data_IF_576510103491
#
_entry.id   IF_576510103491
#
_cell.length_a   1.000
_cell.length_b   1.000
_cell.length_c   1.000
_cell.angle_alpha   90.00
_cell.angle_beta   90.00
_cell.angle_gamma   90.00
#
_symmetry.space_group_name_H-M   'P 1'
#
loop_
_entity.id
_entity.type
_entity.pdbx_description
1 polymer ?
#
# COMPACT_ATOMS: atom_id res chain seq x y z
N UNK A 1 27.60 5.97 -27.13
CA UNK A 1 27.61 5.65 -25.96
C UNK A 1 27.54 4.83 -25.28
N UNK A 2 27.86 4.40 -24.21
CA UNK A 2 27.95 3.05 -23.20
C UNK A 2 26.93 3.04 -23.55
N UNK A 3 26.31 1.30 -22.85
CA UNK A 3 25.16 0.98 -22.40
C UNK A 3 24.66 1.67 -21.27
N UNK A 4 23.83 2.38 -20.53
CA UNK A 4 23.41 2.75 -19.40
C UNK A 4 23.13 1.41 -18.62
N UNK A 5 24.10 1.55 -17.60
CA UNK A 5 24.05 0.26 -16.72
C UNK A 5 22.59 0.80 -15.68
N UNK A 6 21.83 -0.28 -16.14
CA UNK A 6 20.55 -0.44 -15.29
C UNK A 6 20.92 -0.58 -14.08
N UNK A 7 20.37 0.43 -12.95
CA UNK A 7 20.57 0.28 -11.81
C UNK A 7 20.54 -0.71 -11.51
N UNK A 8 20.75 -1.30 -9.92
CA UNK A 8 20.11 -2.51 -9.25
C UNK A 8 19.97 -1.61 -7.62
N UNK A 9 19.69 -2.12 -6.77
CA UNK A 9 19.05 -2.03 -5.45
C UNK A 9 20.25 -1.86 -4.90
N UNK A 10 21.44 -2.57 -4.86
CA UNK A 10 23.12 -2.47 -4.05
C UNK A 10 23.63 -1.05 -4.74
N UNK A 11 23.09 -0.67 -5.91
CA UNK A 11 24.24 0.87 -6.00
C UNK A 11 23.69 1.91 -5.17
N UNK A 12 22.60 1.95 -4.71
CA UNK A 12 22.11 3.20 -3.52
C UNK A 12 22.21 2.66 -2.08
N UNK A 13 23.20 1.62 -2.08
CA UNK A 13 23.51 1.58 -0.41
C UNK A 13 25.01 1.24 -0.61
N UNK A 14 26.28 1.63 -1.13
CA UNK A 14 27.56 1.67 -1.35
C UNK A 14 27.95 2.35 -0.17
N UNK A 15 28.99 3.65 -0.08
CA UNK A 15 29.62 3.95 0.63
C UNK A 15 28.87 5.28 0.99
N UNK A 16 28.20 5.78 0.06
CA UNK A 16 26.95 7.16 0.18
C UNK A 16 25.91 6.47 1.51
N UNK A 17 25.67 5.21 1.88
CA UNK A 17 25.14 4.87 2.64
C UNK A 17 25.61 5.19 4.40
N UNK A 18 26.28 5.73 4.36
CA UNK A 18 27.24 6.02 5.75
C UNK A 18 26.08 6.88 7.05
N UNK A 19 25.31 6.16 7.84
CA UNK A 19 24.58 6.48 9.22
C UNK A 19 22.94 5.88 8.75
N UNK A 20 23.08 5.38 7.17
CA UNK A 20 22.10 4.72 7.06
C UNK A 20 21.42 3.58 7.47
N UNK A 21 20.31 3.23 7.77
CA UNK A 21 19.80 1.87 8.12
C UNK A 21 18.38 1.48 8.20
N UNK A 22 18.45 0.24 7.82
CA UNK A 22 16.87 -0.40 7.81
C UNK A 22 16.87 -1.33 9.48
N UNK A 23 15.77 -1.35 10.10
CA UNK A 23 15.22 -1.65 11.35
C UNK A 23 14.08 -2.43 11.41
N UNK A 24 13.90 -3.40 12.59
CA UNK A 24 12.73 -3.74 13.14
C UNK A 24 12.34 -2.73 14.39
N UNK A 25 11.74 -4.04 15.24
CA UNK A 25 11.92 -3.95 16.84
C UNK A 25 13.38 -4.08 17.49
N UNK A 26 13.66 -5.01 17.16
CA UNK A 26 14.80 -5.99 17.57
C UNK A 26 16.26 -5.75 16.89
N UNK A 27 16.42 -5.45 15.58
CA UNK A 27 17.38 -5.41 15.00
C UNK A 27 17.56 -3.98 14.35
N UNK A 28 18.82 -3.76 14.37
CA UNK A 28 19.31 -2.60 13.40
C UNK A 28 20.85 -2.63 12.44
N UNK A 29 20.43 -3.01 11.27
CA UNK A 29 20.86 -3.09 10.17
C UNK A 29 21.90 -1.84 9.68
N UNK A 30 22.92 -1.44 9.74
CA UNK A 30 23.61 -0.52 8.93
C UNK A 30 23.68 -0.89 7.11
N UNK A 31 23.26 -0.11 6.53
CA UNK A 31 22.80 -0.42 4.68
C UNK A 31 24.19 -0.61 4.56
N UNK A 32 25.79 0.07 5.09
CA UNK A 32 26.50 -0.11 4.42
C UNK A 32 27.48 -1.51 4.71
N UNK A 33 26.82 -2.35 5.62
CA UNK A 33 27.12 -4.03 5.84
C UNK A 33 26.56 -4.74 4.94
N UNK A 34 25.31 -4.33 4.20
CA UNK A 34 25.05 -4.94 3.39
C UNK A 34 25.84 -5.37 2.12
N UNK A 35 27.21 -4.21 1.68
CA UNK A 35 28.31 -4.10 0.74
C UNK A 35 29.07 -5.64 0.49
N UNK A 36 28.96 -6.34 2.01
CA UNK A 36 29.97 -7.32 1.97
C UNK A 36 29.38 -8.39 2.81
N UNK A 37 28.37 -8.00 3.08
CA UNK A 37 27.22 -8.75 4.56
C UNK A 37 26.10 -10.05 3.51
N UNK A 38 25.67 -10.91 3.49
CA UNK A 38 24.62 -11.62 3.31
C UNK A 38 23.93 -12.42 4.45
N UNK A 39 22.16 -12.06 4.10
CA UNK A 39 21.35 -12.92 4.42
C UNK A 39 20.87 -14.37 4.20
N UNK A 40 21.64 -14.22 2.92
CA UNK A 40 21.25 -15.53 2.36
C UNK A 40 22.23 -16.81 2.10
N UNK A 41 23.25 -16.50 3.52
CA UNK A 41 24.17 -17.23 3.91
C UNK A 41 25.12 -18.05 2.73
N UNK A 42 25.68 -16.79 1.52
CA UNK A 42 26.32 -17.22 0.74
C UNK A 42 25.88 -17.88 -0.51
N UNK A 43 24.40 -18.15 -0.93
CA UNK A 43 23.98 -18.79 -1.57
C UNK A 43 23.38 -17.68 -2.87
N UNK A 44 24.29 -16.93 -2.62
CA UNK A 44 23.66 -16.00 -3.66
C UNK A 44 23.69 -16.17 -5.58
N UNK A 45 24.82 -16.82 -5.24
CA UNK A 45 25.44 -17.75 -6.46
C UNK A 45 24.34 -18.70 -7.20
N UNK A 46 23.63 -19.43 -6.24
CA UNK A 46 22.95 -20.82 -6.59
C UNK A 46 21.68 -19.78 -6.95
N UNK A 47 21.37 -18.73 -6.32
CA UNK A 47 20.07 -17.64 -6.68
C UNK A 47 20.31 -17.21 -8.30
N UNK A 48 21.70 -16.97 -8.79
CA UNK A 48 22.04 -16.04 -10.20
C UNK A 48 20.68 -16.81 -11.06
N UNK A 49 19.96 -16.10 -11.86
CA UNK A 49 18.95 -16.65 -13.21
C UNK A 49 18.04 -17.62 -13.04
N UNK A 50 17.76 -17.83 -11.40
CA UNK A 50 16.39 -18.02 -10.89
C UNK A 50 15.27 -17.46 -10.79
N UNK A 51 13.94 -18.21 -10.91
CA UNK A 51 13.03 -17.39 -10.46
C UNK A 51 12.53 -17.84 -8.94
N UNK A 52 12.73 -16.56 -7.79
CA UNK A 52 12.63 -17.00 -6.43
C UNK A 52 11.44 -16.24 -5.78
N UNK A 53 10.63 -17.44 -5.03
CA UNK A 53 9.78 -16.82 -4.37
C UNK A 53 10.41 -16.57 -3.04
N UNK A 54 10.18 -14.96 -2.74
CA UNK A 54 10.81 -14.82 -1.51
C UNK A 54 9.29 -14.65 -0.27
N UNK A 55 9.45 -15.82 0.99
CA UNK A 55 8.53 -16.15 1.58
C UNK A 55 8.65 -16.23 2.73
N UNK A 56 9.47 -15.13 2.96
CA UNK A 56 9.95 -14.93 4.68
C UNK A 56 8.98 -14.04 5.72
N UNK A 57 9.03 -14.48 7.06
CA UNK A 57 7.84 -13.95 7.76
C UNK A 57 8.44 -12.44 8.21
N UNK A 58 9.73 -12.04 8.37
CA UNK A 58 9.48 -10.92 8.71
C UNK A 58 10.03 -9.70 7.75
N UNK A 59 9.75 -8.34 7.61
CA UNK A 59 9.60 -7.59 6.83
C UNK A 59 11.70 -7.26 6.74
N UNK A 60 12.38 -7.37 7.85
CA UNK A 60 13.74 -6.86 7.61
C UNK A 60 14.59 -8.04 6.48
N UNK A 61 14.37 -9.29 6.91
CA UNK A 61 14.89 -10.22 6.37
C UNK A 61 14.49 -10.41 4.68
N UNK A 62 13.04 -9.93 4.70
CA UNK A 62 12.56 -9.80 3.30
C UNK A 62 13.32 -8.59 2.43
N UNK A 63 13.45 -7.00 3.24
CA UNK A 63 14.13 -6.18 2.43
C UNK A 63 15.62 -6.08 2.45
N UNK A 64 16.24 -6.94 2.67
CA UNK A 64 17.18 -7.06 2.89
C UNK A 64 17.89 -8.22 1.64
N UNK A 65 17.14 -9.52 1.31
CA UNK A 65 16.80 -10.44 0.49
C UNK A 65 16.75 -9.78 -1.10
N UNK A 66 15.32 -8.86 -0.77
CA UNK A 66 15.36 -8.14 -2.32
C UNK A 66 16.57 -7.10 -2.34
N UNK A 67 16.93 -6.59 -1.86
CA UNK A 67 18.34 -5.81 -2.21
C UNK A 67 19.32 -6.50 -2.64
N UNK A 68 19.68 -8.26 -2.03
CA UNK A 68 20.79 -9.00 -2.72
C UNK A 68 20.41 -9.14 -3.91
N UNK A 69 19.33 -9.34 -4.16
CA UNK A 69 18.51 -10.45 -5.64
C UNK A 69 18.32 -10.06 -6.42
N UNK A 70 18.17 -8.15 -6.45
CA UNK A 70 17.76 -7.69 -7.53
C UNK A 70 19.59 -7.16 -8.21
N UNK A 71 19.12 -7.52 -9.97
CA UNK A 71 20.28 -7.81 -10.34
C UNK A 71 20.94 -9.05 -10.40
N UNK A 72 20.30 -10.11 -9.46
CA UNK A 72 20.91 -11.45 -9.97
C UNK A 72 20.01 -12.54 -9.64
N UNK A 73 18.41 -12.37 -9.42
CA UNK A 73 17.65 -13.38 -9.86
C UNK A 73 17.10 -12.89 -11.06
N UNK A 74 16.45 -13.76 -11.69
CA UNK A 74 15.61 -13.74 -13.66
C UNK A 74 14.29 -13.22 -12.64
N UNK A 75 13.75 -13.59 -11.57
CA UNK A 75 11.97 -12.91 -10.88
C UNK A 75 12.43 -13.00 -9.88
N UNK A 76 12.04 -12.29 -9.05
CA UNK A 76 11.32 -11.98 -7.58
C UNK A 76 9.61 -11.51 -7.45
N UNK A 77 9.67 -13.21 -7.00
CA UNK A 77 7.80 -13.16 -6.21
C UNK A 77 7.82 -12.55 -4.70
N UNK A 78 7.22 -11.35 -4.45
CA UNK A 78 6.71 -11.30 -3.11
C UNK A 78 5.43 -12.05 -2.70
N UNK A 79 6.16 -12.79 -1.54
CA UNK A 79 4.92 -13.64 -0.62
C UNK A 79 4.55 -12.61 0.82
N UNK A 80 3.34 -11.75 0.10
CA UNK A 80 2.37 -11.46 1.13
C UNK A 80 2.38 -12.19 2.27
N UNK A 81 2.21 -11.59 4.05
CA UNK A 81 2.10 -12.72 4.77
C UNK A 81 0.66 -13.57 5.09
N UNK A 82 -0.12 -12.97 4.30
CA UNK A 82 -1.51 -13.41 4.75
C UNK A 82 -2.04 -14.31 3.11
N UNK A 83 -0.85 -14.76 2.29
CA UNK A 83 -1.55 -15.78 1.36
C UNK A 83 -1.55 -16.98 1.26
N UNK A 84 -2.90 -17.35 1.24
CA UNK A 84 -3.45 -18.59 1.63
C UNK A 84 -2.30 -19.52 0.64
N UNK A 85 -2.03 -20.74 1.22
CA UNK A 85 -1.36 -21.74 1.13
C UNK A 85 -1.57 -22.72 -0.24
N UNK A 86 -3.06 -22.48 -0.48
CA UNK A 86 -3.50 -23.14 -1.41
C UNK A 86 -3.21 -22.83 -2.54
N UNK A 87 -2.95 -21.27 -2.81
CA UNK A 87 -2.77 -20.56 -4.36
C UNK A 87 -1.05 -21.22 -4.09
N UNK A 88 -0.45 -21.43 -3.33
CA UNK A 88 0.77 -21.61 -4.02
C UNK A 88 2.23 -22.35 -5.04
N UNK A 89 0.74 -23.73 -5.50
CA UNK A 89 1.21 -24.61 -6.43
C UNK A 89 0.88 -23.84 -7.62
N UNK A 90 -0.03 -22.91 -7.92
CA UNK A 90 -0.44 -22.00 -8.79
C UNK A 90 0.68 -20.89 -9.29
N UNK A 91 0.92 -20.19 -8.11
CA UNK A 91 1.59 -19.12 -8.05
C UNK A 91 3.19 -19.98 -8.74
N UNK A 92 3.85 -21.11 -7.64
CA UNK A 92 4.89 -21.65 -8.47
C UNK A 92 4.69 -21.82 -9.78
N UNK A 93 3.75 -22.43 -10.44
CA UNK A 93 3.86 -22.71 -12.15
C UNK A 93 3.66 -21.81 -12.82
N UNK A 94 2.69 -20.47 -12.54
CA UNK A 94 2.18 -19.27 -13.44
C UNK A 94 3.95 -18.17 -13.58
N UNK A 95 4.38 -18.26 -11.80
CA UNK A 95 5.52 -17.27 -11.68
C UNK A 95 7.10 -18.46 -12.29
N UNK A 96 6.62 -19.64 -13.04
CA UNK A 96 8.22 -20.15 -12.73
C UNK A 96 8.91 -20.62 -11.80
N UNK A 97 8.16 -20.44 -10.67
CA UNK A 97 9.11 -20.21 -8.95
C UNK A 97 10.45 -21.39 -9.37
N UNK A 98 11.06 -21.84 -9.22
CA UNK A 98 12.52 -22.82 -9.34
C UNK A 98 13.19 -23.12 -7.68
N UNK A 99 13.54 -21.81 -7.18
CA UNK A 99 14.10 -21.30 -5.95
C UNK A 99 12.89 -21.16 -4.91
N UNK A 100 12.99 -20.80 -3.61
CA UNK A 100 12.03 -19.96 -2.37
C UNK A 100 13.71 -19.56 -1.45
N UNK A 101 13.46 -18.46 -0.90
CA UNK A 101 14.02 -17.78 -0.06
C UNK A 101 12.92 -17.81 1.27
N UNK A 102 12.81 -18.28 2.33
CA UNK A 102 12.71 -18.33 3.43
C UNK A 102 13.19 -18.49 4.93
N UNK A 103 12.70 -18.22 5.78
CA UNK A 103 12.73 -18.49 7.49
C UNK A 103 12.77 -19.81 7.67
N UNK A 104 11.68 -21.16 7.38
CA UNK A 104 11.39 -22.11 7.69
C UNK A 104 11.56 -23.18 6.17
N UNK A 105 12.74 -23.92 5.72
CA UNK A 105 12.72 -24.67 4.60
C UNK A 105 11.84 -25.84 4.82
N UNK A 106 11.10 -26.14 5.82
CA UNK A 106 10.32 -27.36 6.34
C UNK A 106 8.73 -26.87 5.66
N UNK A 107 8.82 -26.10 5.96
CA UNK A 107 7.01 -25.42 5.48
C UNK A 107 6.82 -25.54 4.19
N UNK A 108 8.17 -25.29 3.02
CA UNK A 108 8.04 -25.67 1.39
C UNK A 108 8.09 -26.44 1.00
N UNK A 109 8.56 -27.74 1.70
CA UNK A 109 9.58 -28.99 1.02
C UNK A 109 8.81 -29.59 0.22
N UNK A 110 6.80 -29.16 0.42
CA UNK A 110 5.52 -29.77 -0.75
C UNK A 110 5.93 -28.78 -1.91
N UNK A 111 6.51 -27.94 -2.04
CA UNK A 111 6.26 -27.38 -2.95
C UNK A 111 6.79 -27.70 -4.45
N UNK A 112 7.26 -28.84 -4.49
CA UNK A 112 8.37 -29.32 -5.65
C UNK A 112 9.59 -28.24 -6.50
N UNK A 113 9.73 -27.65 -5.69
CA UNK A 113 11.11 -26.52 -5.66
C UNK A 113 12.51 -27.07 -5.58
N UNK A 114 13.61 -27.13 -6.83
CA UNK A 114 14.53 -27.11 -6.73
C UNK A 114 15.37 -27.06 -5.61
N UNK A 115 15.54 -25.55 -5.30
CA UNK A 115 16.38 -24.93 -4.00
C UNK A 115 15.86 -24.04 -3.24
N UNK A 116 16.26 -24.55 -1.89
CA UNK A 116 15.29 -23.41 -1.17
C UNK A 116 16.29 -23.16 0.11
N UNK A 117 16.64 -21.88 0.13
CA UNK A 117 17.92 -21.24 1.08
C UNK A 117 16.90 -20.30 1.95
N UNK A 118 17.38 -20.46 3.85
CA UNK A 118 17.00 -20.13 4.29
C UNK A 118 17.83 -18.23 4.89
N UNK A 119 17.24 -17.47 4.42
CA UNK A 119 17.65 -16.33 5.13
C UNK A 119 17.76 -16.08 6.64
N UNK A 120 18.42 -15.75 7.34
CA UNK A 120 19.25 -15.57 8.51
C UNK A 120 20.36 -14.20 8.69
N UNK A 121 19.84 -13.81 9.62
CA UNK A 121 20.94 -12.88 10.78
C UNK A 121 21.48 -13.66 11.95
N UNK A 122 22.85 -12.94 12.46
CA UNK A 122 23.73 -12.25 11.71
C UNK A 122 23.99 -12.19 10.60
N UNK A 123 24.47 -11.65 9.78
CA UNK A 123 25.11 -11.72 8.06
C UNK A 123 26.56 -12.72 8.41
N UNK A 124 26.56 -13.29 7.01
CA UNK A 124 27.68 -14.08 6.88
C UNK A 124 28.61 -12.96 5.72
N UNK A 125 29.66 -12.70 5.73
CA UNK A 125 30.31 -12.27 4.61
C UNK A 125 30.03 -13.20 3.21
N UNK A 126 30.10 -12.34 2.92
CA UNK A 126 29.67 -12.24 0.96
C UNK A 126 30.22 -11.55 0.48
N UNK A 127 30.80 -12.59 -0.87
CA UNK A 127 31.17 -11.49 -2.09
C UNK A 127 29.97 -11.29 -3.12
N UNK A 128 29.80 -10.04 -3.04
CA UNK A 128 28.67 -9.24 -3.48
C UNK A 128 28.75 -10.53 -5.59
N UNK A 129 27.63 -10.83 -5.83
CA UNK A 129 27.18 -10.97 -7.45
C UNK A 129 27.00 -10.15 -8.01
N UNK A 130 27.74 -9.22 -9.46
CA UNK A 130 26.70 -8.87 -10.55
C UNK A 130 26.64 -9.34 -11.97
N UNK A 131 25.93 -8.92 -11.63
CA UNK A 131 25.12 -9.61 -12.88
C UNK A 131 24.49 -8.54 -14.08
N UNK A 132 24.66 -8.74 -15.23
CA UNK A 132 23.69 -7.37 -16.30
C UNK A 132 22.21 -7.84 -16.88
N UNK A 133 22.18 -8.24 -15.32
CA UNK A 133 20.42 -8.83 -15.55
C UNK A 133 19.80 -7.67 -15.04
N UNK A 134 18.35 -7.62 -15.68
CA UNK A 134 17.18 -6.99 -15.31
C UNK A 134 16.28 -8.00 -14.42
N UNK A 135 16.13 -8.09 -13.27
CA UNK A 135 15.43 -8.55 -12.06
C UNK A 135 14.01 -8.24 -12.45
N UNK A 136 12.72 -9.60 -12.35
CA UNK A 136 11.52 -8.99 -13.02
C UNK A 136 10.56 -8.76 -11.43
N UNK A 137 10.43 -7.86 -11.17
CA UNK A 137 9.60 -7.94 -9.65
C UNK A 137 8.10 -8.11 -9.95
N UNK A 138 8.10 -9.69 -9.41
CA UNK A 138 6.12 -10.13 -8.87
C UNK A 138 6.08 -9.71 -8.00
N UNK A 139 4.43 -9.38 -8.14
CA UNK A 139 3.48 -8.54 -6.87
C UNK A 139 2.43 -9.15 -7.04
N UNK A 140 1.67 -9.49 -5.98
CA UNK A 140 0.30 -10.17 -5.85
C UNK A 140 -0.47 -9.01 -5.57
N UNK A 141 -1.55 -8.96 -5.98
CA UNK A 141 -2.92 -8.42 -6.30
C UNK A 141 -3.83 -8.96 -5.56
N UNK A 142 -4.81 -8.85 -4.81
CA UNK A 142 -6.13 -9.45 -4.28
C UNK A 142 -7.08 -9.43 -5.54
N UNK A 143 -6.83 -10.39 -6.35
CA UNK A 143 -8.23 -11.09 -7.06
C UNK A 143 -9.59 -10.55 -6.42
N UNK A 144 -10.68 -9.97 -7.09
CA UNK A 144 -11.58 -10.08 -6.93
C UNK A 144 -12.73 -11.59 -7.01
N UNK A 145 -11.49 -12.40 -7.74
CA UNK A 145 -12.30 -13.69 -8.05
C UNK A 145 -11.43 -14.78 -7.44
N UNK A 146 -10.90 -14.57 -6.55
CA UNK A 146 -10.51 -15.44 -5.09
C UNK A 146 -9.16 -15.81 -5.42
N UNK A 147 -8.39 -16.06 -6.96
CA UNK A 147 -7.35 -16.32 -6.54
C UNK A 147 -6.25 -14.93 -7.18
N UNK A 148 -5.09 -15.06 -6.53
CA UNK A 148 -4.35 -13.65 -6.71
C UNK A 148 -4.09 -13.90 -7.88
N UNK A 149 -3.52 -12.40 -8.56
CA UNK A 149 -2.58 -11.89 -9.67
C UNK A 149 -1.29 -11.81 -9.81
N UNK A 150 -0.81 -12.11 -10.23
CA UNK A 150 0.87 -11.87 -10.31
C UNK A 150 0.97 -10.37 -11.66
N UNK A 151 1.21 -9.88 -11.05
CA UNK A 151 1.19 -8.14 -11.29
C UNK A 151 3.18 -8.14 -11.73
N UNK A 152 3.51 -7.45 -13.20
CA UNK A 152 5.52 -7.87 -13.65
C UNK A 152 5.62 -6.57 -13.99
N UNK A 153 6.38 -6.14 -13.25
CA UNK A 153 7.63 -4.86 -12.79
C UNK A 153 9.01 -4.90 -12.94
N UNK A 154 9.60 -3.89 -13.45
CA UNK A 154 10.85 -3.89 -13.22
C UNK A 154 11.48 -2.76 -12.11
N UNK A 155 12.34 -2.52 -11.62
CA UNK A 155 13.18 -1.98 -10.53
C UNK A 155 12.59 -0.54 -11.44
N UNK A 156 13.41 -0.16 -12.62
CA UNK A 156 12.29 0.89 -13.65
C UNK A 156 11.37 1.49 -13.45
N UNK A 157 9.95 0.71 -13.94
CA UNK A 157 8.85 1.16 -13.61
C UNK A 157 8.40 1.17 -11.97
N UNK A 158 9.06 0.52 -10.84
CA UNK A 158 8.89 0.31 -9.90
C UNK A 158 9.57 1.90 -8.69
N UNK A 159 10.67 2.47 -9.66
CA UNK A 159 11.40 3.52 -8.80
C UNK A 159 10.82 4.87 -9.48
N UNK A 160 10.16 4.93 -10.60
CA UNK A 160 9.79 6.14 -11.67
C UNK A 160 9.17 6.96 -10.92
N UNK A 161 8.54 7.14 -9.63
CA UNK A 161 7.99 8.23 -9.22
C UNK A 161 9.08 9.06 -7.99
N UNK A 162 10.30 7.92 -7.38
CA UNK A 162 10.90 8.45 -6.70
C UNK A 162 12.37 9.30 -6.73
N UNK A 163 11.94 10.14 -6.01
CA UNK A 163 13.45 11.40 -6.31
C UNK A 163 13.75 11.75 -4.97
N UNK A 164 14.95 12.08 -5.09
CA UNK A 164 16.00 12.13 -4.25
C UNK A 164 15.55 12.79 -2.85
N UNK A 165 15.59 12.74 -1.93
CA UNK A 165 15.00 13.63 -0.75
C UNK A 165 15.80 14.42 -0.68
N UNK A 166 15.77 15.87 -0.65
CA UNK A 166 16.52 16.97 -0.70
C UNK A 166 17.74 17.52 -1.18
N UNK A 167 17.89 18.77 -1.16
CA UNK A 167 19.82 19.23 -2.04
C UNK A 167 20.77 18.14 -0.43
N UNK A 168 21.64 18.25 -0.69
CA UNK A 168 22.88 17.47 0.44
C UNK A 168 23.15 19.26 1.48
N UNK A 169 22.68 18.16 2.85
CA UNK A 169 23.18 18.80 3.79
C UNK A 169 21.47 18.92 4.72
N UNK A 170 20.50 19.06 4.38
CA UNK A 170 19.21 18.12 4.94
C UNK A 170 19.26 16.77 5.69
N UNK A 171 18.93 16.60 6.65
CA UNK A 171 18.79 15.84 7.50
C UNK A 171 18.53 14.30 6.78
N UNK A 172 19.25 13.35 6.95
CA UNK A 172 18.66 11.82 5.93
C UNK A 172 16.94 11.59 6.48
N UNK A 173 16.17 11.35 5.62
CA UNK A 173 15.03 10.72 6.00
C UNK A 173 14.91 9.97 6.42
N UNK A 174 13.95 9.85 7.87
CA UNK A 174 13.50 8.50 8.35
C UNK A 174 12.32 7.85 8.11
N UNK A 175 12.26 7.03 7.36
CA UNK A 175 10.78 6.35 6.72
C UNK A 175 10.41 5.26 7.17
N UNK A 176 9.27 5.58 7.23
CA UNK A 176 8.54 4.28 8.30
C UNK A 176 6.88 3.93 7.49
N UNK A 177 6.18 2.79 7.27
CA UNK A 177 4.85 2.83 6.77
C UNK A 177 4.13 1.74 7.58
N UNK A 178 3.26 1.92 7.78
CA UNK A 178 2.04 1.01 8.18
C UNK A 178 1.49 -0.51 7.08
N UNK A 179 2.38 -0.20 5.86
CA UNK A 179 1.86 -1.43 5.03
C UNK A 179 2.99 -2.11 5.40
N UNK A 180 2.63 -3.66 4.60
CA UNK A 180 3.64 -4.51 4.46
C UNK A 180 4.38 -4.35 3.04
N UNK A 181 5.60 -4.48 3.36
CA UNK A 181 7.11 -4.07 2.09
C UNK A 181 6.50 -5.14 0.97
N UNK A 182 5.63 -6.08 1.38
CA UNK A 182 5.68 -7.20 0.41
C UNK A 182 4.59 -7.35 -0.35
N UNK A 183 3.52 -6.12 -0.58
CA UNK A 183 2.49 -5.39 -0.78
C UNK A 183 3.08 -4.08 -1.64
N UNK A 184 2.56 -3.49 -2.75
CA UNK A 184 3.09 -2.42 -3.82
C UNK A 184 2.99 -1.21 -2.85
N UNK A 185 2.38 -0.56 -2.09
CA UNK A 185 2.15 -0.08 -0.94
C UNK A 185 3.53 0.29 -0.16
N UNK A 186 3.33 -0.58 0.63
CA UNK A 186 4.93 -0.74 1.44
C UNK A 186 5.97 -0.72 1.07
N UNK A 187 6.39 -1.08 -0.28
CA UNK A 187 7.05 -1.70 -1.21
C UNK A 187 7.75 -0.11 -1.60
N UNK A 188 6.98 0.56 -2.28
CA UNK A 188 6.89 2.12 -2.45
C UNK A 188 7.75 3.36 -1.65
N UNK A 189 7.37 2.66 -0.07
CA UNK A 189 8.25 3.35 0.96
C UNK A 189 9.76 2.54 1.18
N UNK A 190 9.49 1.13 0.96
CA UNK A 190 11.10 0.69 1.01
C UNK A 190 11.98 1.38 0.36
N UNK A 191 11.13 1.02 -1.42
CA UNK A 191 12.40 1.63 -2.60
C UNK A 191 12.30 3.09 -2.09
N UNK A 192 11.52 3.63 -1.64
CA UNK A 192 11.63 5.39 -1.08
C UNK A 192 13.06 5.67 0.18
N UNK A 193 12.70 5.34 0.48
CA UNK A 193 13.46 5.26 1.46
C UNK A 193 15.45 4.31 0.86
N UNK A 194 15.44 3.34 0.27
CA UNK A 194 16.44 2.78 -0.16
C UNK A 194 17.28 4.08 -0.84
N UNK A 195 16.26 3.94 -1.80
CA UNK A 195 16.90 4.80 -3.25
C UNK A 195 17.00 6.21 -3.06
N UNK A 196 16.24 6.88 -2.67
CA UNK A 196 16.12 8.33 -2.26
C UNK A 196 16.81 8.81 -0.78
N UNK A 197 17.52 7.73 -0.47
CA UNK A 197 19.07 8.21 0.51
C UNK A 197 18.33 8.25 1.79
N UNK A 198 16.97 7.24 2.33
CA UNK A 198 16.75 7.43 3.76
C UNK A 198 16.99 6.38 4.41
N UNK A 199 16.85 6.18 6.01
CA UNK A 199 16.71 5.22 6.55
C UNK A 199 15.00 4.77 6.63
N UNK A 200 14.96 3.21 6.77
CA UNK A 200 13.77 3.00 7.20
C UNK A 200 13.43 2.26 8.71
N UNK A 201 12.33 2.13 9.10
CA UNK A 201 11.85 1.59 10.58
C UNK A 201 10.67 0.83 9.91
N UNK A 202 10.83 -0.15 10.05
CA UNK A 202 10.03 -1.28 9.74
C UNK A 202 9.14 -1.92 10.77
N UNK A 203 7.58 -2.39 10.58
CA UNK A 203 6.84 -3.09 11.91
C UNK A 203 7.01 -4.32 11.35
N UNK A 204 6.23 -4.80 12.71
CA UNK A 204 6.80 -6.37 12.73
C UNK A 204 5.00 -7.25 13.09
N UNK A 205 5.04 -8.28 12.51
CA UNK A 205 3.55 -9.48 12.39
C UNK A 205 3.38 -9.14 13.87
N UNK A 206 2.20 -8.49 13.86
CA UNK A 206 1.36 -9.19 15.76
C UNK A 206 1.83 -7.31 16.77
N UNK A 207 2.57 -6.92 16.15
CA UNK A 207 2.94 -5.50 16.60
C UNK A 207 1.61 -4.44 16.44
N UNK A 208 1.00 -4.21 17.84
CA UNK A 208 -0.06 -3.04 17.86
C UNK A 208 0.26 -1.93 16.90
N UNK A 209 -0.97 -1.08 16.31
CA UNK A 209 -0.55 0.24 15.90
C UNK A 209 0.31 1.34 17.14
N UNK A 210 -0.31 0.88 18.51
CA UNK A 210 0.21 2.02 19.51
C UNK A 210 1.54 1.36 19.47
N UNK A 211 2.22 0.44 19.67
CA UNK A 211 3.33 0.34 20.14
C UNK A 211 4.03 0.64 18.50
N UNK A 212 3.94 0.46 17.53
CA UNK A 212 4.42 0.77 16.86
C UNK A 212 4.58 2.12 16.48
N UNK A 213 4.07 3.35 16.81
CA UNK A 213 3.93 4.56 16.62
C UNK A 213 4.82 4.74 17.77
N UNK A 214 4.74 4.72 18.79
CA UNK A 214 5.57 4.75 20.15
C UNK A 214 7.26 4.52 19.81
N UNK A 215 7.36 3.56 19.27
CA UNK A 215 8.69 2.88 18.86
C UNK A 215 8.94 4.08 17.51
N UNK A 216 8.18 4.17 16.16
CA UNK A 216 8.64 5.45 15.48
C UNK A 216 9.34 6.43 16.40
N UNK A 217 8.13 7.19 17.06
CA UNK A 217 8.77 8.35 18.07
C UNK A 217 10.21 8.21 18.69
N UNK A 218 10.82 7.05 19.18
CA UNK A 218 11.99 6.80 19.73
C UNK A 218 12.76 6.80 18.31
N UNK A 219 12.76 6.24 17.42
CA UNK A 219 13.40 6.00 16.65
C UNK A 219 13.59 7.28 15.57
N UNK A 220 13.52 8.39 16.01
CA UNK A 220 13.08 9.68 15.03
C UNK A 220 12.70 9.29 14.24
N UNK A 221 11.17 8.98 13.89
CA UNK A 221 10.92 8.95 12.25
C UNK A 221 9.99 9.90 11.88
N UNK A 222 10.83 10.56 10.33
CA UNK A 222 10.32 11.73 10.14
C UNK A 222 9.25 11.93 8.97
N UNK A 223 9.22 10.42 8.30
CA UNK A 223 7.99 10.13 6.94
C UNK A 223 7.71 9.14 7.05
N UNK A 224 5.92 9.13 7.42
CA UNK A 224 5.85 8.00 7.48
C UNK A 224 4.02 8.18 6.30
N UNK A 225 4.34 6.80 6.11
CA UNK A 225 2.87 6.60 4.99
C UNK A 225 1.96 5.51 5.54
N UNK A 226 0.70 5.13 5.19
CA UNK A 226 -0.37 4.44 5.37
C UNK A 226 -1.79 4.56 4.67
N UNK A 227 -2.55 3.79 5.08
CA UNK A 227 -4.29 4.29 4.84
C UNK A 227 -4.80 4.89 5.63
N UNK A 228 -5.81 5.64 4.81
CA UNK A 228 -6.75 6.24 5.89
C UNK A 228 -7.47 5.30 6.71
N UNK A 229 -7.50 4.49 6.83
CA UNK A 229 -7.97 3.18 8.00
C UNK A 229 -6.93 3.08 8.98
N UNK A 230 -4.97 2.77 8.20
CA UNK A 230 -4.67 2.79 9.62
C UNK A 230 -4.37 4.35 10.33
N UNK A 231 -4.38 5.09 9.51
CA UNK A 231 -4.36 6.68 10.76
C UNK A 231 -5.71 6.95 11.30
N UNK A 232 -6.45 6.78 10.97
CA UNK A 232 -7.71 6.76 12.13
C UNK A 232 -7.75 5.88 13.46
N UNK A 233 -6.96 4.43 12.97
CA UNK A 233 -6.49 3.63 14.11
C UNK A 233 -5.44 4.55 14.97
N UNK A 234 -4.21 4.50 14.06
CA UNK A 234 -2.98 5.62 15.13
C UNK A 234 -4.00 6.69 15.51
N UNK A 235 -4.70 7.33 15.13
CA UNK A 235 -5.25 8.40 15.74
C UNK A 235 -5.97 8.11 17.04
N UNK A 236 -6.49 6.94 16.78
CA UNK A 236 -7.23 5.84 18.33
C UNK A 236 -6.45 6.00 19.14
N UNK A 237 -5.33 5.51 19.05
CA UNK A 237 -4.47 4.79 19.99
C UNK A 237 -3.58 6.01 20.96
N UNK A 238 -4.15 6.85 20.65
CA UNK A 238 -3.34 7.89 21.89
C UNK A 238 -1.93 8.22 21.56
N UNK A 239 -1.08 7.52 21.38
CA UNK A 239 0.19 7.50 21.26
C UNK A 239 0.75 8.35 19.80
N UNK A 240 0.23 8.84 19.22
CA UNK A 240 0.59 10.38 18.25
C UNK A 240 0.92 11.50 18.88
N UNK A 241 0.19 11.44 19.95
CA UNK A 241 0.61 13.00 21.05
C UNK A 241 1.83 13.58 20.80
N UNK A 242 2.93 12.33 21.24
CA UNK A 242 4.18 12.35 21.29
C UNK A 242 4.97 12.33 20.01
N UNK A 243 4.49 11.93 18.84
CA UNK A 243 5.21 11.37 17.43
C UNK A 243 4.43 13.02 16.43
N UNK A 244 6.35 13.28 15.65
CA UNK A 244 5.95 14.18 15.36
C UNK A 244 6.36 14.64 13.83
N UNK A 245 5.91 13.69 12.83
CA UNK A 245 6.83 13.35 11.64
C UNK A 245 6.52 14.75 10.66
N UNK A 246 7.64 15.09 9.94
CA UNK A 246 7.95 16.12 8.93
C UNK A 246 6.92 16.12 8.08
N UNK A 247 6.49 14.38 7.70
CA UNK A 247 5.75 14.12 6.48
C UNK A 247 4.65 13.16 6.91
N UNK A 248 3.44 12.75 5.95
CA UNK A 248 2.47 12.27 6.53
C UNK A 248 1.65 12.24 4.88
N UNK A 249 1.57 10.38 4.32
CA UNK A 249 1.28 10.73 3.09
C UNK A 249 0.24 9.45 3.53
N UNK A 250 -1.21 9.40 2.85
CA UNK A 250 -2.20 8.53 2.68
C UNK A 250 -2.27 8.32 1.20
N UNK A 251 -2.36 6.61 1.01
CA UNK A 251 -2.67 6.22 0.34
C UNK A 251 -3.35 4.89 -0.09
N UNK A 252 -4.03 4.14 -0.82
CA UNK A 252 -4.59 2.69 -0.80
C UNK A 252 -6.12 3.05 -0.58
N UNK A 253 -6.47 3.77 0.19
CA UNK A 253 -8.06 4.09 -0.09
C UNK A 253 -8.24 5.48 -0.11
N UNK A 254 -9.72 5.98 -0.46
CA UNK A 254 -9.88 7.38 -0.42
C UNK A 254 -9.83 8.14 0.75
N UNK A 255 -8.83 9.15 0.53
CA UNK A 255 -8.37 10.11 1.77
C UNK A 255 -9.84 10.95 1.88
N UNK A 256 -11.05 10.82 2.79
CA UNK A 256 -11.69 11.62 2.95
C UNK A 256 -11.55 12.94 3.49
N UNK A 257 -12.17 14.20 3.71
CA UNK A 257 -12.03 15.27 4.19
C UNK A 257 -11.42 14.86 5.69
N UNK A 258 -12.71 14.11 6.11
CA UNK A 258 -12.74 14.35 7.69
C UNK A 258 -11.45 13.63 8.26
N UNK A 259 -10.29 12.41 7.53
CA UNK A 259 -9.39 12.14 8.28
C UNK A 259 -8.20 12.83 7.80
N UNK A 260 -7.97 13.78 7.11
CA UNK A 260 -7.12 14.86 6.76
C UNK A 260 -7.14 15.86 7.66
N UNK A 261 -8.41 16.63 7.69
CA UNK A 261 -8.50 17.59 8.70
C UNK A 261 -8.48 16.79 10.21
N UNK A 262 -8.90 15.66 10.52
CA UNK A 262 -7.72 14.70 11.85
C UNK A 262 -6.29 15.13 11.73
N UNK A 263 -5.72 14.28 10.38
CA UNK A 263 -4.00 14.68 11.00
C UNK A 263 -3.81 15.94 10.88
N UNK A 264 -4.08 17.07 10.09
CA UNK A 264 -3.57 18.09 10.43
C UNK A 264 -4.11 19.10 11.75
N UNK A 265 -4.84 18.32 12.47
CA UNK A 265 -4.84 18.81 14.03
C UNK A 265 -3.95 18.06 14.40
N UNK A 266 -3.70 16.89 14.68
CA UNK A 266 -2.70 15.88 15.17
C UNK A 266 -1.15 16.28 15.03
N UNK A 267 -1.36 16.60 13.64
CA UNK A 267 0.70 17.51 13.14
C UNK A 267 0.45 18.24 12.24
N UNK A 268 0.20 19.40 13.23
CA UNK A 268 -0.05 21.03 12.27
C UNK A 268 1.60 21.31 11.89
N UNK A 269 2.39 20.61 12.24
CA UNK A 269 3.74 21.30 11.74
C UNK A 269 3.88 20.53 10.63
N UNK A 270 2.91 19.13 10.31
CA UNK A 270 3.85 18.01 9.41
C UNK A 270 3.12 18.90 7.43
N UNK A 271 3.68 18.26 6.51
CA UNK A 271 3.58 18.07 5.11
C UNK A 271 2.37 16.76 5.38
N UNK A 272 1.30 17.04 4.98
CA UNK A 272 -0.09 16.18 4.71
C UNK A 272 -0.71 16.44 3.11
N UNK A 273 -0.05 14.77 2.70
CA UNK A 273 -0.85 14.37 1.18
C UNK A 273 -1.90 13.01 1.12
N UNK A 274 -1.97 12.83 0.14
CA UNK A 274 -2.10 12.05 -0.16
C UNK A 274 -2.14 11.45 -1.59
N UNK A 275 -1.55 10.25 -2.15
CA UNK A 275 -1.81 9.85 -3.34
C UNK A 275 -2.00 8.85 -4.15
N UNK A 276 -2.79 8.44 -5.26
CA UNK A 276 -3.15 7.59 -5.77
C UNK A 276 -2.03 6.80 -6.48
N UNK A 277 -2.25 4.94 -6.08
CA UNK A 277 -1.35 4.49 -6.55
C UNK A 277 -2.33 3.18 -6.60
N UNK A 278 -1.51 2.26 -7.61
CA UNK A 278 -2.11 0.60 -7.65
C UNK A 278 -0.93 -0.28 -7.95
N UNK A 279 -0.78 -1.78 -7.98
CA UNK A 279 0.08 -2.21 -8.35
C UNK A 279 0.04 -2.26 -9.85
N UNK A 280 -1.09 -2.10 -10.69
CA UNK A 280 -0.96 -2.16 -11.82
C UNK A 280 -0.78 -1.03 -12.70
N UNK A 281 -1.24 0.28 -12.03
CA UNK A 281 -0.91 1.50 -12.67
C UNK A 281 0.15 2.04 -12.30
N UNK A 282 0.74 1.52 -11.12
CA UNK A 282 2.21 2.26 -10.12
C UNK A 282 1.49 3.40 -9.72
N UNK A 283 2.05 4.43 -9.15
CA UNK A 283 2.35 5.99 -8.58
C UNK A 283 1.60 6.45 -9.38
N UNK A 284 0.26 6.93 -10.11
CA UNK A 284 -0.19 8.08 -10.75
C UNK A 284 0.20 9.53 -10.03
N UNK A 285 -0.56 10.13 -9.31
CA UNK A 285 -0.09 11.48 -9.25
C UNK A 285 -0.23 11.18 -7.23
N UNK A 286 -0.18 12.50 -6.73
CA UNK A 286 0.14 13.27 -5.19
C UNK A 286 -0.43 14.28 -5.37
N UNK A 287 -1.33 14.61 -4.38
CA UNK A 287 -2.42 15.49 -3.65
C UNK A 287 -1.31 16.32 -2.34
N UNK A 288 -1.30 18.00 -2.12
CA UNK A 288 -0.55 18.15 -1.18
C UNK A 288 -1.81 19.23 -0.81
N UNK A 289 -2.84 20.08 -1.06
CA UNK A 289 -3.37 20.72 -1.54
C UNK A 289 -4.26 20.94 -0.02
N UNK A 290 -4.36 19.53 0.67
CA UNK A 290 -4.94 19.43 1.85
C UNK A 290 -6.90 19.06 1.61
N UNK A 291 -6.78 19.29 0.49
CA UNK A 291 -8.29 18.88 0.24
C UNK A 291 -8.84 17.38 -0.36
N UNK A 292 -9.46 16.21 -0.03
CA UNK A 292 -9.77 15.23 -0.66
C UNK A 292 -10.38 15.35 -2.28
N UNK A 293 -10.13 14.50 -2.88
CA UNK A 293 -9.90 14.19 -4.26
C UNK A 293 -8.67 14.85 -5.05
N UNK A 294 -9.13 15.64 -6.38
CA UNK A 294 -7.77 15.81 -6.97
C UNK A 294 -8.47 17.06 -7.95
N UNK A 295 -7.46 18.13 -8.07
CA UNK A 295 -8.30 19.15 -9.15
C UNK A 295 -8.57 18.89 -10.49
N UNK A 296 -9.23 19.39 -11.12
CA UNK A 296 -9.55 18.76 -12.57
C UNK A 296 -8.07 19.15 -13.39
N UNK A 297 -7.43 20.07 -13.03
CA UNK A 297 -6.76 20.76 -13.95
C UNK A 297 -5.33 19.54 -14.41
N UNK A 298 -5.74 18.42 -12.91
CA UNK A 298 -4.45 17.25 -13.25
C UNK A 298 -4.33 16.31 -14.39
N UNK A 299 -5.64 16.44 -14.96
CA UNK A 299 -6.02 15.89 -16.43
C UNK A 299 -5.17 15.92 -17.62
N UNK A 300 -5.18 17.24 -17.41
CA UNK A 300 -4.28 18.46 -18.18
C UNK A 300 -2.95 18.16 -18.15
N UNK A 301 -2.49 17.90 -17.47
CA UNK A 301 -0.97 17.98 -17.19
C UNK A 301 -0.08 16.22 -17.00
N UNK A 302 1.26 16.89 -18.04
CA UNK A 302 1.47 15.16 -18.23
C UNK A 302 2.93 15.55 -17.16
N UNK A 303 2.74 15.49 -15.71
CA UNK A 303 3.51 15.19 -14.66
C UNK A 303 4.38 14.14 -14.74
N UNK A 304 5.86 14.23 -15.18
CA UNK A 304 6.88 13.07 -14.72
C UNK A 304 6.39 11.58 -15.84
N UNK A 305 5.68 12.06 -16.52
CA UNK A 305 5.26 11.28 -18.12
C UNK A 305 3.67 10.21 -17.66
N UNK A 306 3.16 10.91 -16.68
CA UNK A 306 1.70 10.04 -16.18
C UNK A 306 0.35 10.91 -16.87
N UNK A 307 -0.02 10.17 -17.83
CA UNK A 307 -1.15 11.08 -18.07
C UNK A 307 -2.23 10.24 -17.49
N UNK A 308 -2.93 10.97 -17.30
CA UNK A 308 -4.75 10.66 -17.20
C UNK A 308 -5.88 10.92 -17.38
N UNK A 309 -6.74 10.00 -18.37
CA UNK A 309 -7.98 10.55 -18.18
C UNK A 309 -9.61 9.85 -17.81
N UNK A 310 -10.74 10.24 -17.98
CA UNK A 310 -11.76 9.92 -17.11
C UNK A 310 -12.91 9.37 -18.34
N UNK A 311 -13.12 8.02 -18.56
CA UNK A 311 -13.82 7.61 -19.42
C UNK A 311 -15.20 6.84 -18.69
N UNK A 312 -16.26 6.90 -18.92
CA UNK A 312 -17.60 6.34 -18.07
C UNK A 312 -17.65 6.27 -16.62
N UNK A 313 -16.87 7.57 -16.40
CA UNK A 313 -16.50 7.73 -15.00
C UNK A 313 -15.45 7.00 -14.07
N UNK A 314 -14.59 6.11 -15.24
CA UNK A 314 -13.69 5.63 -14.08
C UNK A 314 -12.15 6.17 -14.90
N UNK A 315 -11.58 6.34 -13.45
CA UNK A 315 -9.98 6.91 -13.64
C UNK A 315 -9.06 6.19 -14.84
N UNK A 316 -8.48 6.36 -16.03
CA UNK A 316 -7.40 5.98 -16.57
C UNK A 316 -6.32 6.71 -16.36
N UNK A 317 -5.50 5.78 -16.70
CA UNK A 317 -3.64 5.98 -16.41
C UNK A 317 -3.26 5.20 -17.49
N UNK A 318 -2.09 6.12 -18.01
CA UNK A 318 -0.52 5.63 -19.20
C UNK A 318 0.10 6.63 -18.43
N UNK A 319 1.46 5.22 -17.93
CA UNK A 319 2.61 6.22 -17.02
C UNK A 319 3.69 5.15 -17.45
N UNK A 320 5.14 5.83 -17.61
CA UNK A 320 6.42 5.03 -17.61
C UNK A 320 6.15 4.26 -16.36
N UNK A 321 5.36 4.68 -15.20
CA UNK A 321 5.55 3.61 -13.93
C UNK A 321 4.52 2.24 -13.61
N UNK A 322 3.97 1.86 -15.08
CA UNK A 322 2.79 1.23 -14.88
C UNK A 322 3.38 -0.21 -15.05
N UNK A 323 2.83 -0.73 -14.64
CA UNK A 323 3.53 -2.87 -14.46
C UNK A 323 3.12 -3.29 -15.80
N UNK A 324 4.37 -4.05 -17.09
CA UNK A 324 4.11 -4.88 -17.70
C UNK A 324 2.76 -5.38 -18.36
N UNK A 325 2.48 -6.29 -17.52
CA UNK A 325 0.92 -7.14 -17.87
C UNK A 325 0.84 -7.66 -16.41
N UNK A 326 0.37 -8.68 -16.78
CA UNK A 326 -0.16 -9.54 -15.79
C UNK A 326 0.75 -10.89 -16.40
N UNK A 327 1.20 -11.53 -15.30
CA UNK A 327 1.58 -12.95 -15.24
C UNK A 327 0.92 -13.87 -14.85
N UNK A 328 0.97 -15.40 -15.81
CA UNK A 328 0.58 -16.61 -15.57
C UNK A 328 -0.80 -17.24 -17.25
N UNK A 329 -1.10 -18.42 -17.44
CA UNK A 329 -1.63 -18.97 -17.89
C UNK A 329 -2.91 -17.89 -18.84
N UNK A 330 -3.33 -17.87 -17.19
CA UNK A 330 -4.67 -17.01 -18.34
C UNK A 330 -4.64 -15.31 -17.77
N UNK A 331 -3.07 -14.88 -17.99
CA UNK A 331 -2.58 -13.57 -17.90
C UNK A 331 -3.90 -12.52 -19.08
N UNK A 332 -4.83 -11.98 -18.65
CA UNK A 332 -5.26 -10.65 -19.34
C UNK A 332 -4.74 -9.10 -20.09
N UNK A 333 -5.21 -8.42 -20.87
CA UNK A 333 -4.28 -7.35 -20.97
C UNK A 333 -4.73 -6.58 -20.19
N UNK A 334 -3.78 -5.92 -19.76
CA UNK A 334 -3.42 -5.12 -18.15
C UNK A 334 -3.93 -3.43 -19.12
N UNK A 335 -3.37 -3.11 -20.28
CA UNK A 335 -3.90 -2.20 -20.82
C UNK A 335 -4.59 -2.19 -21.90
N UNK A 336 -5.17 -0.87 -22.48
CA UNK A 336 -5.78 -0.91 -24.03
C UNK A 336 -4.91 -0.35 -24.84
N UNK A 337 -5.61 -0.02 -26.20
CA UNK A 337 -4.85 -0.06 -27.19
C UNK A 337 -3.96 1.43 -27.20
N UNK A 338 -4.91 1.98 -26.53
CA UNK A 338 -3.95 3.24 -26.64
C UNK A 338 -2.74 3.45 -25.35
N UNK A 339 -2.76 2.36 -24.48
CA UNK A 339 -1.54 1.96 -23.58
C UNK A 339 -2.33 2.76 -22.12
N UNK A 340 -3.49 2.70 -21.89
CA UNK A 340 -4.23 2.84 -20.59
C UNK A 340 -4.44 2.23 -19.97
N UNK A 341 -4.65 2.34 -18.30
CA UNK A 341 -5.03 1.06 -17.65
C UNK A 341 -6.07 1.94 -17.27
N UNK A 342 -7.82 1.10 -17.31
CA UNK A 342 -8.95 1.44 -16.82
C UNK A 342 -8.01 0.13 -15.26
N UNK A 343 -8.39 1.42 -14.21
CA UNK A 343 -8.30 1.89 -12.73
C UNK A 343 -9.38 1.18 -12.02
N UNK A 344 -10.90 1.10 -12.65
CA UNK A 344 -11.73 0.61 -12.18
C UNK A 344 -12.68 1.59 -10.63
N UNK A 345 -11.58 2.45 -10.72
CA UNK A 345 -11.69 3.95 -9.77
C UNK A 345 -12.90 4.87 -9.98
N UNK A 346 -13.81 4.69 -9.43
CA UNK A 346 -15.02 5.76 -10.30
C UNK A 346 -14.25 7.10 -9.97
N UNK A 347 -15.01 8.27 -10.15
CA UNK A 347 -14.69 9.69 -10.32
C UNK A 347 -15.80 10.64 -10.23
N UNK A 348 -16.48 11.73 -9.44
CA UNK A 348 -17.49 12.36 -10.14
C UNK A 348 -16.87 14.07 -9.95
N UNK A 349 -16.98 15.02 -10.82
CA UNK A 349 -16.35 15.93 -11.05
C UNK A 349 -17.53 16.73 -10.71
N UNK A 350 -16.98 17.72 -9.53
CA UNK A 350 -17.97 18.94 -8.92
C UNK A 350 -17.02 19.87 -8.66
N UNK A 351 -17.05 21.37 -9.14
CA UNK A 351 -16.68 22.12 -8.63
C UNK A 351 -15.16 22.28 -9.31
N UNK A 352 -14.82 22.08 -10.13
CA UNK A 352 -13.46 21.70 -11.04
C UNK A 352 -12.88 20.66 -10.17
N UNK A 353 -12.86 19.56 -9.13
CA UNK A 353 -12.36 19.35 -8.36
C UNK A 353 -12.89 17.49 -8.95
N UNK A 354 -12.13 16.88 -9.22
CA UNK A 354 -12.43 14.89 -9.09
C UNK A 354 -12.79 14.44 -7.54
N UNK A 355 -13.66 13.74 -7.04
CA UNK A 355 -13.82 13.19 -6.21
C UNK A 355 -14.01 11.46 -5.85
N UNK A 356 -13.17 10.69 -5.72
CA UNK A 356 -13.20 9.27 -5.80
C UNK A 356 -14.75 8.76 -5.05
N UNK A 357 -15.46 7.89 -5.42
CA UNK A 357 -16.52 7.82 -5.33
C UNK A 357 -16.72 6.06 -4.87
N UNK A 358 -15.87 5.43 -5.65
CA UNK A 358 -15.79 3.85 -4.58
C UNK A 358 -15.23 3.00 -6.38
N UNK A 359 -15.34 1.92 -5.89
CA UNK A 359 -14.79 1.34 -6.84
C UNK A 359 -16.18 0.35 -8.00
N UNK A 360 -15.67 0.11 -9.32
CA UNK A 360 -17.15 -0.18 -10.03
C UNK A 360 -17.69 -1.59 -9.40
N UNK A 361 -16.71 -2.24 -9.38
CA UNK A 361 -16.68 -3.91 -8.70
C UNK A 361 -17.52 -3.67 -7.23
N UNK A 362 -17.61 -2.65 -6.59
CA UNK A 362 -17.96 -2.36 -4.93
C UNK A 362 -19.17 -1.79 -4.90
N UNK A 363 -20.23 -1.37 -6.23
CA UNK A 363 -21.47 -0.61 -6.23
C UNK A 363 -22.66 -1.51 -5.79
N UNK A 364 -22.87 -0.94 -4.80
CA UNK A 364 -24.27 -1.60 -4.58
C UNK A 364 -25.41 -1.07 -5.43
N UNK A 365 -26.35 -2.16 -5.05
CA UNK A 365 -27.88 -1.93 -6.54
C UNK A 365 -28.96 -1.69 -5.14
N UNK A 366 -29.31 -0.08 -5.44
CA UNK A 366 -30.38 -0.13 -4.79
C UNK A 366 -32.15 0.12 -5.79
N UNK A 367 -32.55 -0.94 -5.66
CA UNK A 367 -33.85 -0.54 -6.70
C UNK A 367 -33.64 -0.26 -8.21
N UNK A 368 -32.32 -0.45 -8.51
CA UNK A 368 -32.29 0.12 -9.86
C UNK A 368 -30.83 1.41 -9.67
N UNK A 369 -30.65 2.03 -9.03
CA UNK A 369 -30.52 2.76 -8.48
C UNK A 369 -28.19 2.80 -7.85
N UNK A 370 -28.20 3.18 -8.47
CA UNK A 370 -25.98 2.91 -7.63
C UNK A 370 -25.82 3.61 -6.39
N UNK A 371 -25.60 3.05 -5.83
CA UNK A 371 -24.50 3.88 -4.90
C UNK A 371 -23.41 2.97 -4.58
N UNK A 372 -22.36 3.92 -3.95
CA UNK A 372 -21.15 3.67 -3.83
C UNK A 372 -20.84 3.72 -2.16
N UNK A 373 -20.66 2.81 -1.46
CA UNK A 373 -20.57 2.38 -0.50
C UNK A 373 -19.52 3.49 0.22
N UNK A 374 -18.29 4.04 -0.48
CA UNK A 374 -17.31 4.83 0.32
C UNK A 374 -18.40 6.59 -0.20
N UNK A 375 -18.96 7.17 -0.64
CA UNK A 375 -19.51 8.09 -0.73
C UNK A 375 -19.82 8.41 0.51
N UNK A 376 -21.43 7.03 0.83
CA UNK A 376 -21.74 7.71 2.35
C UNK A 376 -20.93 7.45 3.42
N UNK A 377 -19.75 6.22 3.06
CA UNK A 377 -19.42 6.92 4.78
C UNK A 377 -18.49 8.29 4.48
N UNK A 378 -18.50 8.95 3.35
CA UNK A 378 -17.49 9.66 3.70
C UNK A 378 -18.50 10.70 4.43
N UNK A 379 -19.66 10.90 3.67
CA UNK A 379 -20.70 11.99 4.32
C UNK A 379 -20.91 11.34 6.35
N UNK A 380 -20.79 10.28 6.27
CA UNK A 380 -20.82 9.64 7.98
C UNK A 380 -19.62 10.03 8.75
N UNK A 381 -18.21 10.12 8.14
CA UNK A 381 -17.33 10.25 8.88
C UNK A 381 -17.47 11.88 9.09
N UNK A 382 -17.76 12.47 8.54
CA UNK A 382 -17.56 14.03 9.09
C UNK A 382 -18.22 14.40 10.33
N UNK A 383 -19.09 13.44 10.74
CA UNK A 383 -19.56 13.80 12.16
C UNK A 383 -18.35 13.67 12.93
N UNK A 384 -18.19 14.76 14.05
CA UNK A 384 -17.50 14.78 15.24
C UNK A 384 -17.22 13.61 15.91
N UNK A 385 -18.27 12.87 16.19
CA UNK A 385 -18.21 11.62 16.88
C UNK A 385 -17.98 10.65 16.15
N UNK A 386 -17.92 10.32 15.20
CA UNK A 386 -17.35 9.17 13.98
C UNK A 386 -16.10 9.08 13.64
N UNK A 387 -15.58 8.13 14.25
CA UNK A 387 -13.98 7.74 13.89
C UNK A 387 -13.85 7.06 13.10
N UNK A 388 -15.03 6.28 12.41
CA UNK A 388 -14.80 5.19 11.28
C UNK A 388 -15.95 4.87 11.09
N UNK A 389 -16.64 4.68 9.91
CA UNK A 389 -17.91 3.83 9.35
C UNK A 389 -17.51 3.15 8.54
N UNK A 390 -18.22 1.64 8.26
CA UNK A 390 -18.31 1.09 7.31
C UNK A 390 -19.68 0.84 6.65
N UNK A 391 -20.16 0.68 5.30
CA UNK A 391 -21.05 1.22 4.67
C UNK A 391 -20.99 -0.75 3.97
N UNK A 392 -22.64 -1.36 4.04
CA UNK A 392 -22.13 -2.06 3.17
C UNK A 392 -23.84 -2.30 2.30
N UNK A 393 -24.11 -3.36 1.96
CA UNK A 393 -25.45 -4.07 1.61
C UNK A 393 -26.26 -4.81 2.32
N UNK A 394 -27.77 -5.05 2.59
CA UNK A 394 -28.48 -6.09 3.19
C UNK A 394 -29.44 -6.15 2.05
N UNK A 395 -29.82 -7.75 2.18
CA UNK A 395 -31.27 -7.83 1.09
C UNK A 395 -32.24 -7.59 1.55
N UNK A 396 -32.86 -7.40 0.74
CA UNK A 396 -34.32 -6.39 0.66
C UNK A 396 -35.38 -6.77 -0.62
N UNK A 397 -36.77 -7.63 -0.06
CA UNK A 397 -37.53 -7.89 -0.84
C UNK A 397 -38.14 -7.11 -1.70
N UNK A 398 -37.89 -6.32 -1.45
CA UNK A 398 -39.25 -4.52 -2.33
C UNK A 398 -38.15 -4.04 -2.90
N UNK A 399 -36.40 -3.90 -2.96
CA UNK A 399 -35.44 -2.97 -3.56
C UNK A 399 -34.27 -3.91 -4.28
N UNK A 400 -34.27 -5.00 -3.68
CA UNK A 400 -33.29 -6.29 -3.74
C UNK A 400 -31.96 -5.99 -3.25
N UNK A 401 -32.41 -4.93 -2.54
CA UNK A 401 -30.69 -4.50 -1.50
C UNK A 401 -31.32 -2.95 -0.98
N UNK A 402 -31.01 -2.61 0.39
CA UNK A 402 -30.81 -1.74 1.15
C UNK A 402 -29.20 -1.51 2.06
N UNK A 403 -29.07 0.11 1.81
CA UNK A 403 -27.76 0.22 2.34
C UNK A 403 -27.72 -0.18 3.90
N UNK A 404 -26.89 -0.31 4.54
CA UNK A 404 -26.61 -0.06 5.93
C UNK A 404 -25.27 0.15 6.48
N UNK A 405 -25.38 0.91 7.67
CA UNK A 405 -24.09 1.21 7.98
C UNK A 405 -23.83 0.59 9.64
N UNK A 406 -22.61 0.07 9.73
CA UNK A 406 -21.61 0.02 10.72
C UNK A 406 -20.67 1.15 11.33
N UNK A 407 -20.98 1.81 12.40
CA UNK A 407 -20.37 3.13 12.54
C UNK A 407 -19.79 3.10 14.58
N UNK A 408 -18.47 3.17 13.98
CA UNK A 408 -17.11 3.57 15.58
C UNK A 408 -17.22 4.88 15.97
N UNK A 409 -17.55 5.19 17.50
CA UNK A 409 -17.53 6.67 18.17
C UNK A 409 -16.17 7.04 18.30
N UNK A 410 -16.17 8.17 18.88
CA UNK A 410 -15.07 8.69 19.38
C UNK A 410 -15.25 8.24 21.05
N UNK A 411 -14.16 8.03 21.75
CA UNK A 411 -14.71 8.33 23.37
C UNK A 411 -15.05 9.21 23.90
N UNK A 412 -14.95 10.59 23.27
CA UNK A 412 -15.74 11.84 23.82
C UNK A 412 -17.05 11.47 23.46
N UNK A 413 -17.89 10.78 22.33
CA UNK A 413 -19.09 10.15 23.03
C UNK A 413 -20.01 9.89 23.42
N UNK A 414 -19.00 8.97 24.79
CA UNK A 414 -19.33 8.22 25.35
C UNK A 414 -20.05 8.95 26.67
N UNK A 415 -20.79 10.00 26.60
CA UNK A 415 -21.59 10.70 27.93
C UNK A 415 -22.77 11.26 27.10
N UNK A 416 -22.80 10.64 25.69
CA UNK A 416 -23.84 11.42 24.88
C UNK A 416 -24.84 10.13 24.98
N UNK A 417 -26.30 10.41 24.46
CA UNK A 417 -27.15 9.80 24.22
C UNK A 417 -27.05 8.78 22.64
N UNK A 418 -26.84 8.00 22.60
CA UNK A 418 -26.69 7.58 21.77
C UNK A 418 -27.68 6.93 20.67
N UNK A 419 -28.43 7.44 21.01
CA UNK A 419 -30.39 8.12 19.75
C UNK A 419 -29.62 9.58 19.23
N UNK A 420 -29.21 10.06 19.84
CA UNK A 420 -29.27 11.51 19.44
C UNK A 420 -27.67 11.92 18.26
N UNK A 421 -26.85 11.13 18.84
CA UNK A 421 -26.06 10.80 17.66
C UNK A 421 -26.17 10.06 16.57
N UNK A 422 -27.48 9.19 16.60
CA UNK A 422 -27.49 8.45 15.69
C UNK A 422 -28.68 9.33 14.47
N UNK A 423 -29.27 10.32 15.29
CA UNK A 423 -30.09 11.16 14.66
C UNK A 423 -29.58 12.43 14.47
N UNK A 424 -28.65 12.90 14.35
CA UNK A 424 -27.66 13.78 13.55
C UNK A 424 -27.12 13.23 12.82
N UNK A 425 -26.37 12.12 12.84
CA UNK A 425 -25.71 11.82 11.10
C UNK A 425 -26.83 11.11 10.16
N UNK A 426 -28.25 10.61 10.96
CA UNK A 426 -29.15 10.49 10.05
C UNK A 426 -29.18 12.01 9.18
N UNK A 427 -29.70 12.69 9.89
CA UNK A 427 -30.06 13.72 9.26
C UNK A 427 -28.67 14.90 8.02
N UNK A 428 -27.83 14.48 8.23
CA UNK A 428 -26.85 14.56 7.61
C UNK A 428 -26.36 14.28 6.31
N UNK A 429 -26.81 12.50 6.47
CA UNK A 429 -27.11 12.02 5.71
C UNK A 429 -28.31 12.07 4.67
N UNK A 430 -29.32 12.63 5.18
CA UNK A 430 -30.13 13.19 4.03
C UNK A 430 -30.33 14.14 3.39
N UNK A 431 -29.54 15.49 4.24
CA UNK A 431 -28.69 16.43 3.76
C UNK A 431 -28.30 16.50 2.68
N UNK A 432 -27.11 15.09 2.83
CA UNK A 432 -26.12 15.45 1.78
C UNK A 432 -25.92 14.37 0.99
N UNK A 433 -27.38 13.53 0.68
CA UNK A 433 -27.30 12.62 0.10
C UNK A 433 -28.36 12.32 -1.08
N UNK A 434 -28.52 11.30 -1.85
CA UNK A 434 -30.06 11.60 -2.76
C UNK A 434 -30.46 10.66 -1.92
N UNK A 435 -31.92 10.21 -1.92
CA UNK A 435 -32.82 9.55 -1.26
C UNK A 435 -32.18 8.06 -0.78
N UNK A 436 -31.97 7.52 -1.87
CA UNK A 436 -31.94 5.72 -1.52
C UNK A 436 -30.27 5.65 -1.57
N UNK A 437 -29.42 6.45 -0.83
CA UNK A 437 -28.05 6.12 -0.78
C UNK A 437 -28.12 6.46 0.95
N UNK A 438 -29.38 7.12 1.60
CA UNK A 438 -29.42 7.24 2.79
C UNK A 438 -29.36 5.80 3.69
N UNK A 439 -28.36 5.40 4.18
CA UNK A 439 -28.39 4.29 5.41
C UNK A 439 -29.81 4.20 5.84
N UNK A 440 -30.18 3.05 5.83
CA UNK A 440 -31.65 2.51 6.24
C UNK A 440 -31.29 2.16 7.85
N UNK A 441 -30.11 1.65 7.93
CA UNK A 441 -29.89 1.69 9.56
C UNK A 441 -28.25 1.40 9.73
N UNK A 442 -27.93 2.58 10.97
CA UNK A 442 -27.09 2.35 11.62
C UNK A 442 -26.76 1.50 12.61
N UNK A 443 -25.51 0.59 12.99
CA UNK A 443 -25.41 -0.12 13.97
C UNK A 443 -24.13 0.52 14.72
N UNK A 444 -23.88 0.57 15.99
CA UNK A 444 -22.94 1.54 16.74
C UNK A 444 -22.05 0.23 16.75
N UNK A 445 -20.49 0.18 17.15
CA UNK A 445 -19.82 -1.11 17.22
C UNK A 445 -18.41 -0.73 17.59
N UNK A 446 -17.84 -1.39 18.42
CA UNK A 446 -16.62 -1.47 19.68
C UNK A 446 -15.37 -0.75 18.28
N UNK A 447 -15.70 -1.75 17.04
CA UNK A 447 -14.75 -2.13 16.18
C UNK A 447 -14.97 -2.14 14.56
N UNK A 448 -13.68 -2.22 13.72
CA UNK A 448 -14.01 -2.76 12.58
C UNK A 448 -12.88 -3.24 12.08
N UNK A 449 -12.82 -4.14 11.00
CA UNK A 449 -12.08 -5.25 10.69
C UNK A 449 -11.11 -4.01 9.23
N UNK A 450 -9.55 -4.58 9.62
CA UNK A 450 -9.16 -4.22 8.21
C UNK A 450 -7.92 -5.22 7.68
N UNK A 451 -8.35 -5.20 6.58
CA UNK A 451 -7.50 -6.64 6.15
C UNK A 451 -5.94 -6.35 6.22
N UNK A 452 -5.39 -7.31 5.71
CA UNK A 452 -3.84 -7.35 6.19
C UNK A 452 -2.87 -5.96 5.17
N UNK A 453 -3.88 -5.93 4.19
CA UNK A 453 -3.01 -4.72 3.50
C UNK A 453 -3.84 -3.21 3.98
N UNK A 454 -4.31 -3.30 4.95
CA UNK A 454 -4.46 -1.90 5.72
C UNK A 454 -5.77 -1.22 5.29
N UNK A 455 -6.22 -1.71 4.77
CA UNK A 455 -7.99 -1.45 3.97
C UNK A 455 -9.11 -1.82 4.89
N UNK A 456 -10.25 -0.95 5.19
CA UNK A 456 -11.47 -1.94 5.61
C UNK A 456 -11.95 -2.84 4.81
N UNK A 457 -12.05 -3.68 5.68
CA UNK A 457 -12.14 -4.93 5.56
C UNK A 457 -14.28 -5.05 4.33
N UNK A 458 -13.94 -5.22 3.52
CA UNK A 458 -15.63 -5.44 2.94
C UNK A 458 -15.84 -6.81 2.73
N UNK A 459 -17.18 -6.97 3.54
CA UNK A 459 -17.33 -8.34 3.11
C UNK A 459 -18.13 -8.21 1.15
N UNK A 460 -17.98 -8.79 0.00
CA UNK A 460 -18.48 -8.79 -0.92
C UNK A 460 -19.80 -9.53 -0.47
N UNK A 461 -20.97 -8.83 -1.15
CA UNK A 461 -22.29 -9.12 -1.06
C UNK A 461 -22.60 -10.16 -1.71
#
# INVERSE_FOLDING_TARGET
MSPREIPVLRDFIGSAAAGRTISDSRTMVPLADLAAGSCLGGHLAELSGRSVLIAVSDQLRTGIAMIELDGVARRMLLCPPDLNLEHVPSLIDDAEIDAIVCDDPALWKSAGVSLTVTASLPFKAAVPVRTERTTEWLMLTSGTTGSPKIVHHSLATLIGAIVADGPPGNPVATWATFYDIRRYGGLQIFLRAIVGGGSMVLSEPGESIAEYVARLTARGVTHISGTPSHWRKALMSGETASFAPGYVRLSGEIADQAVLDSLRRAFPASSIGHAYASTEAGVGFAVNDGLEGFPASMLRETKGGVEMKVEEGSLRIRSPRTAYGYVGRNAVALMDADGFIDSGDMVDLRDGRYYFVGRRGGIVNVGGLKVHPEEVEAVINRHRHVRMSRVRSRRSPITGAIVIADVVLSEAAGALRIGVIRDEIMATCRESLATHKVPAMITFVASLDVTPSGKLARQNA
#
